data_IF_352675658695
#
_entry.id   IF_352675658695
#
_cell.length_a   1.000
_cell.length_b   1.000
_cell.length_c   1.000
_cell.angle_alpha   90.00
_cell.angle_beta   90.00
_cell.angle_gamma   90.00
#
_symmetry.space_group_name_H-M   'P 1'
#
loop_
_entity.id
_entity.type
_entity.pdbx_description
1 polymer ?
#
# COMPACT_ATOMS: atom_id res chain seq x y z
N UNK A 1 15.14 4.86 14.55
CA UNK A 1 14.16 4.00 13.92
C UNK A 1 13.41 4.15 12.61
N UNK A 2 13.43 3.36 11.46
CA UNK A 2 13.29 3.93 10.02
C UNK A 2 11.19 4.13 10.09
N UNK A 3 11.45 5.59 9.91
CA UNK A 3 9.88 5.77 9.39
C UNK A 3 9.52 5.55 8.03
N UNK A 4 8.20 4.80 7.89
CA UNK A 4 7.44 4.55 6.39
C UNK A 4 6.52 5.71 6.87
N UNK A 5 6.25 6.15 5.51
CA UNK A 5 5.10 7.68 5.16
C UNK A 5 4.56 7.09 4.49
N UNK A 6 2.63 6.92 4.57
CA UNK A 6 1.53 7.02 3.33
C UNK A 6 1.14 7.73 3.55
N UNK A 7 0.58 8.09 2.37
CA UNK A 7 -0.55 9.26 2.45
C UNK A 7 -1.51 9.39 1.38
N UNK A 8 -3.24 9.30 1.69
CA UNK A 8 -4.14 8.60 0.71
C UNK A 8 -5.34 10.35 1.12
N UNK A 9 -5.44 10.28 -0.32
CA UNK A 9 -6.60 11.38 -0.12
C UNK A 9 -7.73 10.56 -1.35
N UNK A 10 -9.13 10.40 -0.47
CA UNK A 10 -9.70 9.51 -1.29
C UNK A 10 -11.04 9.75 -1.27
N UNK A 11 -12.20 9.79 -1.98
CA UNK A 11 -13.29 10.17 -1.95
C UNK A 11 -14.36 9.29 -2.43
N UNK A 12 -15.57 8.83 -1.79
CA UNK A 12 -16.12 7.38 -2.01
C UNK A 12 -17.53 8.35 -2.11
N UNK A 13 -18.51 7.77 -3.47
CA UNK A 13 -19.54 8.11 -3.30
C UNK A 13 -20.44 7.02 -3.63
N UNK A 14 -21.18 7.06 -2.26
CA UNK A 14 -22.35 5.91 -2.58
C UNK A 14 -23.83 5.98 -3.03
N UNK A 15 -24.46 5.51 -3.88
CA UNK A 15 -25.86 5.70 -3.89
C UNK A 15 -26.66 4.30 -3.72
N UNK A 16 -27.66 4.26 -3.53
CA UNK A 16 -28.28 3.05 -2.73
C UNK A 16 -29.93 3.24 -3.22
N UNK A 17 -30.18 2.45 -3.96
CA UNK A 17 -31.47 2.48 -4.72
C UNK A 17 -32.67 1.59 -4.04
N UNK A 18 -33.73 1.47 -2.94
CA UNK A 18 -34.48 0.11 -2.70
C UNK A 18 -35.58 -0.06 -3.30
N UNK A 19 -35.88 -1.08 -3.88
CA UNK A 19 -37.51 -0.83 -4.41
C UNK A 19 -37.91 -1.93 -4.08
N UNK A 20 -38.80 -1.95 -2.61
CA UNK A 20 -39.04 -2.64 -1.64
C UNK A 20 -40.21 -3.67 -2.18
N UNK A 21 -41.16 -2.81 -3.41
CA UNK A 21 -42.43 -3.50 -3.86
C UNK A 21 -41.85 -4.80 -5.00
N UNK A 22 -40.48 -4.72 -5.47
CA UNK A 22 -40.30 -6.13 -5.79
C UNK A 22 -38.73 -6.39 -4.88
N UNK A 23 -38.63 -6.31 -3.94
CA UNK A 23 -37.32 -6.74 -3.25
C UNK A 23 -35.95 -6.52 -3.76
N UNK A 24 -35.95 -5.63 -4.70
CA UNK A 24 -34.50 -5.54 -4.77
C UNK A 24 -34.04 -4.35 -4.08
N UNK A 25 -32.48 -4.08 -4.05
CA UNK A 25 -32.00 -3.14 -3.34
C UNK A 25 -30.15 -3.16 -4.32
N UNK A 26 -30.14 -2.06 -5.16
CA UNK A 26 -28.94 -1.36 -5.87
C UNK A 26 -28.36 -0.86 -5.30
N UNK A 27 -27.01 -0.88 -5.05
CA UNK A 27 -26.17 -0.28 -4.46
C UNK A 27 -24.87 0.13 -5.82
N UNK A 28 -24.57 1.30 -5.89
CA UNK A 28 -23.30 1.82 -6.47
C UNK A 28 -22.43 2.46 -5.81
N UNK A 29 -21.15 2.16 -5.75
CA UNK A 29 -20.28 2.77 -5.71
C UNK A 29 -18.84 3.48 -6.42
N UNK A 30 -18.70 4.43 -6.24
CA UNK A 30 -18.27 5.53 -6.99
C UNK A 30 -16.90 5.89 -5.80
N UNK A 31 -15.65 5.46 -5.95
CA UNK A 31 -14.33 5.93 -5.65
C UNK A 31 -13.32 6.77 -6.31
N UNK A 32 -12.53 7.53 -6.00
CA UNK A 32 -11.66 8.47 -6.91
C UNK A 32 -10.55 8.51 -5.68
N UNK A 33 -9.64 8.22 -6.09
CA UNK A 33 -8.39 8.28 -5.17
C UNK A 33 -7.46 9.43 -5.95
N UNK A 34 -7.34 10.65 -5.37
CA UNK A 34 -6.95 11.59 -5.84
C UNK A 34 -5.54 11.69 -5.67
N UNK A 35 -4.55 11.44 -4.61
CA UNK A 35 -3.47 11.12 -4.20
C UNK A 35 -3.38 10.25 -3.74
N UNK A 36 -1.99 9.65 -3.44
CA UNK A 36 -1.66 8.47 -2.89
C UNK A 36 0.21 8.52 -3.09
N UNK A 37 0.39 8.57 -2.32
CA UNK A 37 1.92 8.73 -2.16
C UNK A 37 2.66 7.99 -0.74
N UNK A 38 4.14 7.50 -1.15
CA UNK A 38 4.75 6.62 -0.03
C UNK A 38 6.07 6.90 -0.06
N UNK A 39 6.57 6.64 1.26
CA UNK A 39 8.33 7.25 1.26
C UNK A 39 8.55 6.76 2.16
N UNK A 40 9.95 6.52 2.65
CA UNK A 40 10.65 6.15 4.08
C UNK A 40 11.52 7.23 4.23
N UNK A 41 11.46 7.65 5.48
CA UNK A 41 12.76 8.50 5.81
C UNK A 41 14.08 7.98 5.86
N UNK A 42 14.19 7.01 5.62
CA UNK A 42 15.63 6.19 5.60
C UNK A 42 16.67 6.67 4.48
N UNK A 43 16.99 7.33 4.64
CA UNK A 43 18.13 7.94 3.21
C UNK A 43 19.47 7.74 2.95
N UNK A 44 20.45 7.38 4.53
CA UNK A 44 21.61 7.32 4.63
C UNK A 44 21.83 6.36 5.16
N UNK A 45 23.12 5.31 4.90
CA UNK A 45 23.39 4.04 6.10
C UNK A 45 24.00 5.13 7.64
N UNK A 46 23.50 3.77 7.75
CA UNK A 46 24.13 4.27 9.63
C UNK A 46 25.42 3.71 9.82
N UNK A 47 26.03 4.46 10.33
CA UNK A 47 27.38 4.95 11.04
C UNK A 47 27.02 3.89 12.47
N UNK A 48 27.77 3.17 12.97
CA UNK A 48 27.52 2.36 14.20
C UNK A 48 28.46 3.15 15.17
N UNK A 49 27.81 3.25 16.00
CA UNK A 49 28.54 4.30 17.25
C UNK A 49 29.25 2.73 18.28
N UNK A 50 29.44 1.74 17.77
CA UNK A 50 30.29 0.70 18.62
C UNK A 50 29.79 -0.54 18.04
N UNK A 51 30.86 -1.73 18.33
CA UNK A 51 30.15 -2.91 18.43
C UNK A 51 30.38 -4.19 19.26
N UNK A 52 29.60 -5.21 18.93
CA UNK A 52 30.09 -6.31 20.30
C UNK A 52 31.07 -7.18 19.69
N UNK A 53 32.18 -7.46 20.41
CA UNK A 53 33.19 -8.67 20.15
C UNK A 53 32.34 -9.93 20.20
N UNK A 54 33.05 -11.17 19.34
CA UNK A 54 32.52 -12.74 19.71
C UNK A 54 32.69 -12.99 21.39
N UNK A 55 33.51 -12.25 21.91
CA UNK A 55 33.90 -12.18 24.04
C UNK A 55 32.56 -11.73 24.12
N UNK A 56 31.82 -10.79 23.94
CA UNK A 56 30.60 -10.06 24.04
C UNK A 56 30.96 -9.13 25.15
N UNK A 57 32.26 -8.59 24.87
CA UNK A 57 33.21 -6.76 24.80
C UNK A 57 32.00 -5.80 23.94
N UNK A 58 31.69 -5.43 24.82
CA UNK A 58 31.27 -3.79 24.32
C UNK A 58 32.51 -2.45 23.71
N UNK A 59 32.44 -2.28 22.63
CA UNK A 59 33.96 -1.59 22.58
C UNK A 59 32.87 -0.21 21.63
N UNK A 60 32.93 1.19 22.10
CA UNK A 60 32.37 2.13 21.68
C UNK A 60 33.37 2.81 21.22
N UNK A 61 32.98 3.68 19.81
CA UNK A 61 33.87 4.23 19.12
C UNK A 61 33.66 6.04 19.85
N UNK A 62 34.95 6.55 19.97
CA UNK A 62 35.08 7.84 19.86
C UNK A 62 33.76 8.73 19.19
N UNK A 63 32.92 9.64 19.97
CA UNK A 63 32.37 10.17 19.63
C UNK A 63 32.85 11.04 18.31
N UNK A 64 32.39 11.45 17.26
CA UNK A 64 32.84 11.72 16.13
C UNK A 64 33.91 11.43 15.20
N UNK A 65 34.43 10.14 15.56
CA UNK A 65 35.57 9.58 14.66
C UNK A 65 35.30 8.88 13.86
N UNK A 66 33.66 8.54 13.29
CA UNK A 66 33.30 8.02 12.10
C UNK A 66 32.25 9.12 11.61
N UNK A 67 32.53 9.78 10.29
CA UNK A 67 31.40 10.97 9.83
C UNK A 67 31.29 10.66 8.61
N UNK A 68 31.88 9.34 7.97
CA UNK A 68 31.62 8.50 6.72
C UNK A 68 31.50 6.83 6.60
N UNK A 69 30.99 6.54 5.96
CA UNK A 69 30.85 5.04 5.61
C UNK A 69 32.42 4.98 5.34
N UNK A 70 33.16 5.51 4.71
CA UNK A 70 34.29 5.13 3.88
C UNK A 70 34.95 5.15 4.99
N UNK A 71 35.51 5.84 5.74
CA UNK A 71 36.01 6.13 7.04
C UNK A 71 35.84 4.77 7.84
N UNK A 72 35.01 4.00 7.78
CA UNK A 72 35.02 2.82 8.77
C UNK A 72 35.91 1.90 7.83
N UNK A 73 35.28 1.82 6.74
CA UNK A 73 35.42 0.82 5.41
C UNK A 73 37.26 1.00 5.22
N UNK A 74 38.07 1.93 5.52
CA UNK A 74 39.58 2.27 5.39
C UNK A 74 39.93 1.24 6.68
N UNK A 75 39.45 1.63 7.63
CA UNK A 75 39.94 0.93 8.90
C UNK A 75 39.53 -0.70 9.34
N UNK A 76 38.32 -1.24 8.23
CA UNK A 76 38.65 -2.97 8.19
C UNK A 76 36.84 -3.10 8.89
N UNK A 77 36.29 -1.78 8.91
CA UNK A 77 34.82 -1.76 9.69
C UNK A 77 33.70 -2.45 8.70
N UNK A 78 34.09 -2.42 7.44
CA UNK A 78 32.90 -2.45 6.44
C UNK A 78 31.49 -3.66 6.83
N UNK A 79 31.92 -4.84 7.82
CA UNK A 79 30.92 -5.63 8.24
C UNK A 79 30.23 -4.98 9.42
N UNK A 80 30.68 -3.71 9.99
CA UNK A 80 29.92 -3.73 10.67
C UNK A 80 28.35 -1.99 10.13
N UNK A 81 29.05 -2.09 8.87
CA UNK A 81 28.16 -1.27 8.04
C UNK A 81 26.49 -1.55 7.93
N UNK A 82 25.41 -1.11 8.19
CA UNK A 82 24.14 -1.28 7.85
C UNK A 82 23.96 -0.33 6.58
N UNK A 83 23.74 -1.06 5.76
CA UNK A 83 23.52 -0.39 3.67
C UNK A 83 22.04 -0.45 4.22
N UNK A 84 21.29 0.90 4.00
CA UNK A 84 20.40 1.25 3.69
C UNK A 84 20.07 0.80 2.43
N UNK A 85 18.41 0.57 2.18
CA UNK A 85 18.19 0.61 0.39
C UNK A 85 17.68 2.40 0.71
N UNK A 86 18.46 2.74 -0.23
CA UNK A 86 18.29 4.85 -0.44
C UNK A 86 16.98 4.52 -1.86
N UNK A 87 16.65 3.98 -2.13
CA UNK A 87 15.08 3.81 -2.76
C UNK A 87 14.45 4.25 -2.29
N UNK A 88 14.26 3.78 -1.02
CA UNK A 88 12.89 3.43 -0.25
C UNK A 88 12.73 5.04 0.06
N UNK A 89 13.97 5.98 -0.12
CA UNK A 89 13.57 7.05 0.32
C UNK A 89 12.77 7.79 -0.75
N UNK A 90 13.02 7.42 -2.23
CA UNK A 90 12.30 8.40 -2.82
C UNK A 90 10.48 7.73 -2.95
N UNK A 91 10.43 9.55 -3.16
CA UNK A 91 8.79 9.42 -2.82
C UNK A 91 8.18 9.03 -4.19
N UNK A 92 7.33 8.30 -3.94
CA UNK A 92 6.16 7.24 -4.88
C UNK A 92 5.15 8.38 -4.86
N UNK A 93 4.59 9.00 -6.12
CA UNK A 93 3.09 9.55 -6.28
C UNK A 93 2.27 9.04 -7.09
N UNK A 94 1.20 8.48 -6.93
CA UNK A 94 0.32 8.12 -7.94
C UNK A 94 -0.77 9.13 -9.10
N UNK A 95 -1.02 8.94 -9.95
CA UNK A 95 -1.84 10.11 -10.63
C UNK A 95 -3.29 9.78 -10.20
N UNK A 96 -4.27 10.33 -10.09
CA UNK A 96 -5.58 10.10 -9.60
C UNK A 96 -6.17 8.95 -11.14
N UNK A 97 -6.79 8.38 -10.04
CA UNK A 97 -7.40 6.90 -10.44
C UNK A 97 -9.07 6.58 -9.35
N UNK A 98 -9.66 6.08 -10.48
CA UNK A 98 -10.89 5.85 -10.59
C UNK A 98 -11.30 4.41 -10.39
N UNK A 99 -12.36 4.15 -9.25
CA UNK A 99 -12.96 2.89 -9.40
C UNK A 99 -14.53 2.37 -9.15
N UNK A 100 -14.74 1.98 -9.39
CA UNK A 100 -16.63 1.66 -10.00
C UNK A 100 -17.38 0.17 -9.10
N UNK A 101 -18.05 0.52 -8.60
CA UNK A 101 -18.24 -1.08 -7.83
C UNK A 101 -19.94 -0.91 -7.95
N UNK A 102 -20.39 -2.50 -8.35
CA UNK A 102 -22.15 -2.63 -8.42
C UNK A 102 -22.32 -3.57 -6.91
N UNK A 103 -23.36 -3.80 -6.66
CA UNK A 103 -24.02 -4.49 -5.76
C UNK A 103 -25.27 -4.46 -6.08
N UNK A 104 -26.07 -5.92 -6.50
CA UNK A 104 -27.55 -5.78 -6.88
C UNK A 104 -27.91 -7.16 -5.80
N UNK A 105 -29.11 -7.04 -4.75
CA UNK A 105 -29.42 -8.05 -4.21
C UNK A 105 -31.11 -7.98 -4.32
N UNK A 106 -31.38 -9.22 -4.64
CA UNK A 106 -32.62 -9.65 -4.43
C UNK A 106 -33.01 -10.37 -3.15
N UNK A 107 -34.16 -9.92 -3.33
CA UNK A 107 -35.18 -10.65 -1.72
C UNK A 107 -36.24 -11.40 -2.31
N UNK A 108 -36.33 -12.39 -1.69
CA UNK A 108 -37.09 -13.41 -2.04
C UNK A 108 -37.92 -13.90 -1.21
N UNK A 109 -39.21 -13.29 -0.50
CA UNK A 109 -39.54 -13.86 0.65
C UNK A 109 -38.77 -13.39 1.87
N UNK A 110 -38.97 -14.08 2.86
CA UNK A 110 -38.07 -13.84 4.19
C UNK A 110 -37.21 -14.57 4.29
N UNK A 111 -36.99 -16.30 3.60
CA UNK A 111 -36.52 -17.30 3.77
C UNK A 111 -35.04 -17.20 2.55
N UNK A 112 -34.49 -15.92 1.74
CA UNK A 112 -33.79 -16.05 0.37
C UNK A 112 -33.34 -14.45 -0.16
N UNK A 113 -31.76 -14.98 0.02
CA UNK A 113 -31.20 -13.66 -0.32
C UNK A 113 -30.31 -14.10 -1.67
N UNK A 114 -30.42 -13.35 -3.11
CA UNK A 114 -29.85 -13.38 -3.62
C UNK A 114 -29.05 -12.10 -4.01
N UNK A 115 -27.31 -11.96 -4.11
CA UNK A 115 -26.50 -10.97 -4.40
C UNK A 115 -25.67 -10.85 -5.56
N UNK A 116 -25.59 -10.25 -6.22
CA UNK A 116 -24.75 -10.11 -7.39
C UNK A 116 -23.75 -8.97 -7.18
N UNK A 117 -22.82 -8.96 -7.45
CA UNK A 117 -21.62 -7.92 -7.24
C UNK A 117 -20.58 -8.21 -8.28
N UNK A 118 -20.19 -6.57 -8.60
CA UNK A 118 -19.13 -6.58 -9.48
C UNK A 118 -18.02 -5.77 -9.14
N UNK A 119 -16.79 -5.87 -9.29
CA UNK A 119 -15.92 -4.73 -8.59
C UNK A 119 -14.92 -4.56 -9.58
N UNK A 120 -14.96 -3.44 -9.89
CA UNK A 120 -13.90 -2.30 -10.95
C UNK A 120 -14.50 -2.95 -12.32
N UNK A 121 -16.06 -2.31 -12.24
CA UNK A 121 -16.97 -2.50 -13.39
C UNK A 121 -16.45 -1.81 -14.91
N UNK A 122 -15.71 -1.02 -14.60
CA UNK A 122 -15.38 -0.36 -16.17
C UNK A 122 -13.78 -0.67 -16.08
N UNK A 123 -13.03 -1.65 -15.56
CA UNK A 123 -11.77 -2.47 -16.00
C UNK A 123 -10.86 -1.16 -16.07
N UNK A 124 -10.60 -0.16 -15.28
CA UNK A 124 -9.64 0.59 -14.84
C UNK A 124 -8.89 0.13 -14.04
N UNK A 125 -7.61 0.17 -15.10
CA UNK A 125 -6.02 -0.32 -14.80
C UNK A 125 -4.89 0.15 -14.88
N UNK A 126 -4.88 1.64 -14.24
CA UNK A 126 -4.01 2.18 -14.32
C UNK A 126 -2.61 1.88 -14.36
N UNK A 127 -1.48 2.22 -14.42
CA UNK A 127 -0.25 1.93 -14.42
C UNK A 127 0.44 2.71 -14.46
N UNK A 128 1.26 2.98 -13.43
CA UNK A 128 2.26 3.96 -12.69
C UNK A 128 3.99 2.90 -12.90
N UNK A 129 4.45 3.84 -13.82
CA UNK A 129 6.13 3.62 -13.67
C UNK A 129 6.78 3.17 -12.25
N UNK A 130 7.17 2.81 -11.76
CA UNK A 130 7.89 3.04 -10.40
C UNK A 130 9.01 3.72 -10.23
N UNK A 131 9.21 4.89 -9.50
CA UNK A 131 10.39 6.15 -9.50
C UNK A 131 11.41 5.30 -8.71
N UNK A 132 11.45 4.19 -8.23
CA UNK A 132 12.04 3.74 -7.46
C UNK A 132 12.98 2.67 -8.00
N UNK A 133 12.03 1.72 -8.89
CA UNK A 133 12.49 0.76 -9.77
C UNK A 133 12.33 1.11 -11.41
N UNK A 134 13.08 1.75 -12.11
CA UNK A 134 13.01 2.20 -13.76
C UNK A 134 12.55 0.91 -14.02
N UNK A 135 11.61 0.86 -15.13
CA UNK A 135 10.97 -0.27 -15.64
C UNK A 135 10.06 -1.54 -15.12
N UNK A 136 9.84 -1.25 -13.97
CA UNK A 136 8.65 -1.62 -12.87
C UNK A 136 7.65 -0.83 -13.22
N UNK A 137 6.36 -1.65 -13.30
CA UNK A 137 4.83 -0.87 -13.35
C UNK A 137 4.06 -1.77 -12.24
N UNK A 138 3.03 -0.22 -12.14
CA UNK A 138 2.52 -0.96 -10.70
C UNK A 138 1.35 -0.68 -11.14
N UNK A 139 0.37 -1.62 -11.27
CA UNK A 139 -1.13 -1.84 -11.61
C UNK A 139 -1.72 -0.95 -9.99
N UNK A 140 -2.76 -0.01 -9.90
CA UNK A 140 -3.32 0.44 -8.72
C UNK A 140 -4.74 0.19 -8.70
N UNK A 141 -5.43 -0.46 -9.41
CA UNK A 141 -6.65 -0.94 -9.13
C UNK A 141 -6.89 -2.72 -9.35
N UNK A 142 -7.29 -3.06 -8.07
CA UNK A 142 -7.75 -4.37 -8.44
C UNK A 142 -8.46 -5.35 -9.78
N UNK A 143 -8.18 -5.74 -10.36
CA UNK A 143 -8.55 -6.56 -11.45
C UNK A 143 -10.36 -6.94 -11.46
N UNK A 144 -11.15 -6.57 -12.20
CA UNK A 144 -12.38 -6.84 -12.68
C UNK A 144 -12.73 -8.21 -11.88
N UNK A 145 -13.43 -8.13 -11.56
CA UNK A 145 -14.28 -9.44 -10.83
C UNK A 145 -15.85 -9.19 -10.43
N UNK A 146 -16.29 -10.23 -10.84
CA UNK A 146 -18.01 -10.42 -10.55
C UNK A 146 -18.15 -11.83 -9.67
N UNK A 147 -18.84 -11.84 -8.39
CA UNK A 147 -19.43 -13.25 -8.37
C UNK A 147 -21.12 -12.98 -7.38
N UNK A 148 -21.38 -14.22 -7.23
CA UNK A 148 -22.88 -14.50 -6.42
C UNK A 148 -23.07 -15.12 -5.05
N UNK A 149 -23.62 -14.34 -4.48
CA UNK A 149 -23.82 -14.79 -2.88
C UNK A 149 -25.18 -15.19 -2.81
N UNK A 150 -25.70 -16.33 -2.34
CA UNK A 150 -26.91 -16.76 -2.05
C UNK A 150 -26.82 -16.69 -0.58
N UNK A 151 -27.80 -16.32 0.48
CA UNK A 151 -27.93 -16.28 1.71
C UNK A 151 -29.70 -17.18 2.09
N UNK A 152 -29.56 -17.76 3.23
CA UNK A 152 -30.61 -18.56 3.74
C UNK A 152 -30.56 -18.41 4.97
N UNK A 153 -31.80 -18.27 5.41
CA UNK A 153 -32.28 -18.24 6.83
C UNK A 153 -33.48 -19.32 6.71
N UNK A 154 -33.26 -20.30 7.65
CA UNK A 154 -34.20 -21.24 7.69
C UNK A 154 -34.87 -20.74 9.47
#
# INVERSE_FOLDING_TARGET
SEKHYRQQFATTLRAIHNLPQIGFVVTLTAQAIWNQSNWSTYANDSIPVGYISLDNNVTMFPEGKYTSTDQLKAEGYDYLLRITNHSDAIKESYNPYFCFNMNVTKEIGDFLRVSFFAKNMFRSYPRVESKRNPGKYIQLNNRFYFGLELSMTL
#
